data_IF_816041819310
#
_entry.id   IF_816041819310
#
_cell.length_a   1.000
_cell.length_b   1.000
_cell.length_c   1.000
_cell.angle_alpha   90.00
_cell.angle_beta   90.00
_cell.angle_gamma   90.00
#
_symmetry.space_group_name_H-M   'P 1'
#
loop_
_entity.id
_entity.type
_entity.pdbx_description
1 polymer ?
#
# COMPACT_ATOMS: atom_id res chain seq x y z
N UNK A 1 1.82 23.20 37.56
CA UNK A 1 0.80 24.17 37.03
C UNK A 1 0.43 24.73 38.01
N UNK A 2 0.06 23.88 39.45
CA UNK A 2 0.27 24.15 40.71
C UNK A 2 1.15 25.32 42.00
N UNK A 3 2.34 25.03 41.27
CA UNK A 3 3.52 25.81 41.89
C UNK A 3 3.71 27.04 41.04
N UNK A 4 3.04 27.46 39.50
CA UNK A 4 3.51 28.82 38.97
C UNK A 4 2.46 29.23 39.52
N UNK A 5 0.99 28.89 40.00
CA UNK A 5 -0.07 29.59 40.32
C UNK A 5 0.24 30.18 41.63
N UNK A 6 1.05 29.16 42.45
CA UNK A 6 1.19 29.95 43.85
C UNK A 6 2.47 31.08 43.73
N UNK A 7 2.91 31.13 43.06
CA UNK A 7 4.38 31.69 43.10
C UNK A 7 3.96 32.99 42.18
N UNK A 8 2.93 33.38 41.22
CA UNK A 8 2.06 34.21 40.45
C UNK A 8 1.78 34.81 41.26
N UNK A 9 0.83 34.19 42.87
CA UNK A 9 0.26 35.08 43.88
C UNK A 9 1.42 35.81 44.93
N UNK A 10 2.21 34.77 44.74
CA UNK A 10 3.33 35.80 46.00
C UNK A 10 3.95 36.91 45.01
N UNK A 11 3.90 37.22 43.72
CA UNK A 11 4.20 38.69 43.15
C UNK A 11 3.12 39.26 43.30
N UNK A 12 1.98 38.65 42.88
CA UNK A 12 0.74 39.86 42.91
C UNK A 12 1.11 40.11 44.33
N UNK A 13 1.33 38.96 45.59
CA UNK A 13 0.85 40.21 47.12
C UNK A 13 2.62 40.94 47.27
N UNK A 14 3.13 40.65 46.39
CA UNK A 14 4.78 41.79 47.08
C UNK A 14 5.20 42.06 45.59
N UNK A 15 4.64 43.21 44.96
CA UNK A 15 5.24 42.78 43.49
C UNK A 15 6.66 43.60 42.79
N UNK A 16 7.28 44.51 44.55
CA UNK A 16 8.57 45.02 44.13
C UNK A 16 9.65 44.01 45.18
N UNK A 17 9.14 42.74 45.15
CA UNK A 17 9.79 41.86 45.66
C UNK A 17 10.48 41.03 44.56
N UNK A 18 11.99 41.37 44.42
CA UNK A 18 12.58 40.45 43.15
C UNK A 18 12.99 39.12 42.88
N UNK A 19 12.80 38.57 44.56
CA UNK A 19 13.19 37.00 44.58
C UNK A 19 11.63 36.70 44.45
N UNK A 20 10.56 37.00 44.87
CA UNK A 20 9.11 36.06 44.05
C UNK A 20 8.80 36.36 42.78
N UNK A 21 9.64 37.52 41.48
CA UNK A 21 9.86 37.77 40.58
C UNK A 21 10.55 36.46 39.80
N UNK A 22 11.77 36.50 40.37
CA UNK A 22 12.56 35.07 39.77
C UNK A 22 12.49 33.85 40.06
N UNK A 23 11.74 33.75 41.37
CA UNK A 23 11.14 32.63 41.46
C UNK A 23 9.86 31.73 40.32
N UNK A 24 8.99 33.07 39.82
CA UNK A 24 7.78 32.94 39.13
C UNK A 24 8.36 32.40 37.72
N UNK A 25 9.58 33.44 37.22
CA UNK A 25 9.83 33.21 36.13
C UNK A 25 11.11 32.06 36.22
N UNK A 26 11.71 31.34 37.06
CA UNK A 26 12.07 29.85 37.01
C UNK A 26 10.92 28.87 36.89
N UNK A 27 9.46 29.24 37.83
CA UNK A 27 9.22 28.34 37.68
C UNK A 27 8.02 28.21 36.03
N UNK A 28 8.23 29.33 35.67
CA UNK A 28 7.56 29.37 33.86
C UNK A 28 8.54 28.68 33.04
N UNK A 29 9.76 28.88 33.07
CA UNK A 29 11.36 28.34 32.29
C UNK A 29 11.00 26.81 32.71
N UNK A 30 10.53 26.53 33.61
CA UNK A 30 10.55 25.03 34.30
C UNK A 30 9.19 24.54 33.07
N UNK A 31 8.36 25.01 33.21
CA UNK A 31 6.76 24.39 32.49
C UNK A 31 7.33 25.14 31.26
N UNK A 32 7.51 25.40 30.34
CA UNK A 32 8.08 25.80 28.81
C UNK A 32 9.01 24.41 28.51
N UNK A 33 10.01 23.83 29.66
CA UNK A 33 11.05 23.29 29.45
C UNK A 33 10.06 21.58 28.74
N UNK A 34 9.27 21.40 30.03
CA UNK A 34 8.05 20.82 30.22
C UNK A 34 7.38 20.16 29.30
N UNK A 35 6.81 21.51 29.09
CA UNK A 35 6.02 21.47 27.45
C UNK A 35 6.57 21.36 26.14
N UNK A 36 7.96 21.22 25.75
CA UNK A 36 8.95 20.99 25.14
C UNK A 36 9.27 19.77 25.07
N UNK A 37 9.36 18.84 26.02
CA UNK A 37 9.66 17.92 25.95
C UNK A 37 8.10 16.45 25.72
N UNK A 38 7.17 17.17 26.44
CA UNK A 38 5.91 16.75 25.17
C UNK A 38 6.13 16.49 23.98
N UNK A 39 6.37 18.01 23.52
CA UNK A 39 6.34 18.35 22.13
C UNK A 39 7.76 17.33 21.66
N UNK A 40 8.87 17.22 21.61
CA UNK A 40 9.87 16.09 21.83
C UNK A 40 9.64 14.83 21.57
N UNK A 41 8.84 14.35 22.72
CA UNK A 41 8.06 13.07 22.70
C UNK A 41 7.13 12.58 21.82
N UNK A 42 6.45 13.33 21.39
CA UNK A 42 5.50 13.03 20.97
C UNK A 42 5.84 13.50 18.81
N UNK A 43 6.65 14.35 18.63
CA UNK A 43 7.70 14.67 17.10
C UNK A 43 8.53 13.07 17.11
N UNK A 44 8.95 12.43 18.30
CA UNK A 44 10.22 11.77 18.12
C UNK A 44 11.53 12.84 18.22
N UNK A 45 11.76 13.75 17.70
CA UNK A 45 13.17 14.36 18.06
C UNK A 45 13.74 14.23 19.00
N UNK A 46 13.10 13.99 20.71
CA UNK A 46 13.73 13.67 21.66
C UNK A 46 14.56 12.32 22.16
N UNK A 47 14.53 11.56 21.14
CA UNK A 47 15.15 10.43 21.05
C UNK A 47 16.33 9.61 20.79
N UNK A 48 17.39 9.96 21.43
CA UNK A 48 18.74 9.88 21.35
C UNK A 48 18.75 8.44 22.64
N UNK A 49 18.15 7.32 22.13
CA UNK A 49 18.37 5.87 22.73
C UNK A 49 19.15 5.42 22.30
N UNK A 50 20.53 4.66 23.13
CA UNK A 50 21.85 4.05 23.08
C UNK A 50 21.06 3.01 22.17
N UNK A 51 22.50 2.24 21.19
CA UNK A 51 21.84 1.09 20.08
C UNK A 51 21.78 0.26 21.47
N UNK A 52 20.66 -0.46 21.70
CA UNK A 52 20.44 -1.71 22.03
C UNK A 52 21.27 -2.40 20.83
N UNK A 53 21.86 -3.14 20.58
CA UNK A 53 22.47 -4.06 19.84
C UNK A 53 21.08 -5.43 19.54
N UNK A 54 20.22 -4.69 17.99
CA UNK A 54 19.77 -6.14 17.66
C UNK A 54 19.42 -5.07 16.10
N UNK A 55 19.89 -5.54 15.53
CA UNK A 55 19.93 -4.93 14.05
C UNK A 55 18.99 -4.02 13.75
N UNK A 56 18.65 -3.04 13.66
CA UNK A 56 17.88 -1.64 13.32
C UNK A 56 18.64 -1.70 11.43
N UNK A 57 18.36 -1.48 10.82
CA UNK A 57 18.88 -1.20 9.38
C UNK A 57 18.29 0.51 10.04
N UNK A 58 19.45 1.03 10.67
CA UNK A 58 19.75 2.44 11.02
C UNK A 58 19.21 3.15 9.95
N UNK A 59 18.12 3.86 9.70
CA UNK A 59 18.04 5.16 9.02
C UNK A 59 18.71 6.03 8.83
N UNK A 60 20.28 5.72 8.10
CA UNK A 60 21.10 6.97 8.19
C UNK A 60 20.19 8.11 6.93
N UNK A 61 20.06 8.68 7.75
CA UNK A 61 19.73 10.54 6.75
C UNK A 61 20.22 9.78 5.21
N UNK A 62 19.48 10.03 3.98
CA UNK A 62 20.29 9.65 2.90
C UNK A 62 21.40 10.75 2.49
N UNK A 63 22.29 10.43 2.77
CA UNK A 63 23.85 10.79 2.43
C UNK A 63 23.23 11.66 1.16
N UNK A 64 23.18 12.90 0.49
CA UNK A 64 23.25 13.30 -0.41
C UNK A 64 24.15 12.14 -1.63
N UNK A 65 23.47 11.68 -2.50
CA UNK A 65 24.62 11.13 -3.86
C UNK A 65 26.00 11.67 -3.93
N UNK A 66 27.07 11.65 -3.73
CA UNK A 66 28.52 12.42 -4.10
C UNK A 66 28.26 12.89 -4.94
N UNK A 67 29.13 14.35 -5.30
CA UNK A 67 29.05 14.76 -5.93
C UNK A 67 28.83 14.32 -7.63
N UNK A 68 28.24 14.52 -8.45
CA UNK A 68 28.15 13.64 -9.52
C UNK A 68 29.31 13.35 -10.44
N UNK A 69 29.63 11.50 -10.13
CA UNK A 69 31.08 11.47 -11.04
C UNK A 69 30.79 12.16 -12.14
N UNK A 70 31.57 13.51 -12.68
CA UNK A 70 31.45 13.97 -14.00
C UNK A 70 32.64 12.86 -14.71
N UNK A 71 32.37 11.56 -15.15
CA UNK A 71 33.17 11.04 -16.20
C UNK A 71 33.41 11.86 -17.21
N UNK A 72 34.31 12.87 -16.69
CA UNK A 72 35.00 13.34 -17.89
C UNK A 72 36.40 12.44 -18.58
N UNK A 73 35.25 11.81 -19.41
CA UNK A 73 35.99 11.14 -20.43
C UNK A 73 36.41 12.31 -21.47
N UNK A 74 37.46 12.61 -21.19
CA UNK A 74 38.87 12.49 -21.70
C UNK A 74 38.99 10.79 -22.47
N UNK A 75 38.49 11.12 -23.63
CA UNK A 75 38.90 9.62 -24.67
C UNK A 75 40.07 9.81 -24.75
N UNK A 76 41.24 9.43 -24.13
CA UNK A 76 42.47 9.08 -24.27
C UNK A 76 42.49 7.73 -24.81
N UNK A 77 42.43 7.90 -26.19
CA UNK A 77 42.47 7.00 -26.92
C UNK A 77 44.07 6.50 -26.71
N UNK A 78 44.29 5.38 -26.11
CA UNK A 78 45.23 5.19 -25.43
C UNK A 78 45.44 4.18 -26.93
N UNK A 79 46.51 4.67 -27.85
CA UNK A 79 46.71 4.05 -28.93
C UNK A 79 47.58 2.35 -28.45
N UNK A 80 46.77 1.65 -27.63
CA UNK A 80 47.18 0.55 -27.45
C UNK A 80 47.63 -0.32 -28.48
N UNK A 81 48.72 -0.91 -28.99
CA UNK A 81 49.25 -1.91 -29.86
C UNK A 81 47.96 -2.95 -29.76
N UNK A 82 47.44 -3.26 -31.29
CA UNK A 82 46.40 -4.51 -30.79
C UNK A 82 47.23 -6.01 -30.38
N UNK A 83 46.71 -6.14 -29.59
CA UNK A 83 47.44 -7.41 -29.15
C UNK A 83 47.21 -8.73 -29.96
N UNK A 84 48.36 -9.72 -29.98
CA UNK A 84 48.17 -10.40 -30.90
C UNK A 84 47.21 -11.41 -30.94
N UNK A 85 45.94 -11.96 -31.47
CA UNK A 85 45.03 -12.41 -31.24
C UNK A 85 45.52 -14.20 -30.32
N UNK A 86 45.45 -13.62 -29.49
CA UNK A 86 45.33 -15.18 -28.38
C UNK A 86 45.11 -16.46 -29.27
N UNK A 87 45.75 -17.70 -29.12
CA UNK A 87 44.90 -19.14 -29.61
C UNK A 87 43.85 -19.30 -28.86
N UNK A 88 42.09 -19.88 -30.03
CA UNK A 88 41.45 -20.01 -29.46
C UNK A 88 41.20 -20.49 -28.23
N UNK A 89 40.51 -20.23 -27.30
CA UNK A 89 40.07 -20.72 -26.30
C UNK A 89 39.52 -22.13 -26.32
N UNK A 90 39.87 -23.01 -25.85
CA UNK A 90 39.41 -24.24 -25.56
C UNK A 90 38.08 -23.63 -24.97
N UNK A 91 37.02 -24.56 -25.49
CA UNK A 91 35.48 -23.86 -25.07
C UNK A 91 35.08 -24.38 -23.47
N UNK A 92 35.66 -23.57 -23.12
CA UNK A 92 34.74 -23.55 -21.55
C UNK A 92 33.76 -22.54 -21.49
N UNK A 93 32.75 -23.57 -22.05
CA UNK A 93 31.48 -22.72 -21.80
C UNK A 93 30.92 -21.88 -20.64
N UNK A 94 30.98 -20.64 -20.75
CA UNK A 94 30.52 -20.26 -19.14
C UNK A 94 29.18 -21.05 -18.79
N UNK A 95 29.13 -21.84 -17.45
CA UNK A 95 27.90 -22.73 -17.50
C UNK A 95 26.52 -22.32 -17.25
N UNK A 96 26.20 -22.78 -18.51
CA UNK A 96 24.32 -22.88 -19.14
C UNK A 96 23.89 -21.97 -17.88
N UNK A 97 23.30 -20.36 -18.45
CA UNK A 97 22.45 -19.57 -17.20
C UNK A 97 21.30 -20.35 -16.60
N UNK A 98 21.38 -21.07 -15.44
CA UNK A 98 20.18 -21.96 -15.38
C UNK A 98 18.66 -20.69 -16.10
N UNK A 99 17.88 -21.44 -16.68
CA UNK A 99 16.85 -20.52 -16.75
C UNK A 99 16.62 -20.09 -15.80
N UNK A 100 16.02 -18.58 -15.93
CA UNK A 100 15.55 -17.63 -15.03
C UNK A 100 14.52 -17.99 -14.35
N UNK A 101 14.19 -18.41 -12.77
CA UNK A 101 13.10 -18.52 -12.51
C UNK A 101 11.97 -18.20 -13.24
N UNK A 102 10.93 -18.71 -13.52
CA UNK A 102 9.21 -18.32 -13.85
C UNK A 102 9.26 -17.21 -12.82
N UNK A 103 9.89 -16.46 -12.61
CA UNK A 103 8.88 -15.35 -11.91
C UNK A 103 8.75 -14.32 -12.93
N UNK A 104 6.75 -15.03 -13.69
CA UNK A 104 5.55 -14.01 -13.72
C UNK A 104 5.95 -12.79 -12.83
N UNK A 105 6.93 -12.13 -13.21
CA UNK A 105 6.71 -10.70 -12.07
C UNK A 105 4.66 -10.29 -12.67
N UNK A 106 4.33 -10.71 -11.51
CA UNK A 106 3.23 -10.27 -11.18
C UNK A 106 2.71 -9.11 -11.21
N UNK A 107 3.49 -8.23 -11.23
CA UNK A 107 3.20 -6.41 -11.84
C UNK A 107 3.45 -6.37 -12.91
N UNK A 108 4.21 -6.98 -14.21
CA UNK A 108 4.09 -7.27 -15.28
C UNK A 108 3.40 -7.57 -16.25
N UNK A 109 2.61 -8.76 -15.62
CA UNK A 109 1.10 -9.58 -15.60
C UNK A 109 0.33 -8.56 -15.46
N UNK A 110 0.00 -7.67 -14.57
CA UNK A 110 -0.92 -7.26 -14.06
C UNK A 110 -0.87 -5.93 -15.13
N UNK A 111 0.11 -5.16 -15.13
CA UNK A 111 0.59 -3.97 -16.72
C UNK A 111 0.00 -5.05 -17.87
N UNK A 112 0.14 -5.73 -18.20
CA UNK A 112 0.52 -6.53 -19.83
C UNK A 112 -1.16 -6.41 -19.89
N UNK A 113 -1.49 -6.52 -18.71
CA UNK A 113 -3.27 -6.92 -18.45
C UNK A 113 -4.12 -5.21 -18.95
N UNK A 114 -3.61 -4.67 -18.41
CA UNK A 114 -4.35 -3.39 -18.57
C UNK A 114 -3.61 -2.69 -19.71
N UNK A 115 -2.40 -2.52 -20.20
CA UNK A 115 -1.78 -2.21 -21.84
C UNK A 115 -3.25 -2.93 -22.91
N UNK A 116 -3.84 -4.33 -22.62
CA UNK A 116 -4.00 -4.96 -23.44
C UNK A 116 -5.36 -4.38 -23.38
N UNK A 117 -5.60 -4.27 -22.39
CA UNK A 117 -7.41 -3.97 -22.13
C UNK A 117 -7.47 -2.63 -22.54
N UNK A 118 -8.46 -2.59 -23.92
CA UNK A 118 -8.74 -1.11 -24.67
C UNK A 118 -9.69 -0.11 -22.96
N UNK A 119 -9.39 1.01 -22.76
CA UNK A 119 -10.23 2.04 -22.60
C UNK A 119 -11.39 2.85 -23.51
N UNK A 120 -11.96 2.30 -24.86
CA UNK A 120 -12.73 3.11 -24.62
C UNK A 120 -14.21 2.60 -24.66
N UNK A 121 -14.37 3.36 -23.79
CA UNK A 121 -15.86 3.08 -23.21
C UNK A 121 -16.41 2.79 -21.69
N UNK A 122 -15.56 3.19 -20.77
CA UNK A 122 -15.17 2.71 -19.21
C UNK A 122 -16.51 3.89 -18.57
N UNK A 123 -17.50 4.40 -19.75
CA UNK A 123 -18.28 5.63 -19.07
C UNK A 123 -19.46 4.42 -19.28
N UNK A 124 -19.41 3.28 -20.04
CA UNK A 124 -20.72 2.79 -20.68
C UNK A 124 -20.48 1.09 -20.11
N UNK A 125 -19.65 0.92 -19.22
CA UNK A 125 -19.26 0.00 -18.41
C UNK A 125 -18.57 0.09 -16.72
N UNK A 126 -19.80 0.36 -15.90
CA UNK A 126 -19.42 0.51 -14.36
C UNK A 126 -18.55 -0.09 -13.64
N UNK A 127 -18.97 -1.58 -13.94
CA UNK A 127 -17.88 -3.23 -13.30
C UNK A 127 -16.51 -2.87 -13.42
N UNK A 128 -16.01 -2.45 -14.79
CA UNK A 128 -15.01 -2.27 -15.83
C UNK A 128 -14.69 -0.32 -15.01
N UNK A 129 -15.48 -0.19 -14.91
CA UNK A 129 -14.65 1.51 -14.17
C UNK A 129 -14.26 1.41 -12.73
N UNK A 130 -15.22 0.48 -11.43
CA UNK A 130 -14.73 0.42 -10.70
C UNK A 130 -13.50 -0.73 -10.21
N UNK A 131 -13.29 -1.42 -11.10
CA UNK A 131 -12.04 -2.22 -11.45
C UNK A 131 -10.64 -1.21 -11.58
N UNK A 132 -10.94 -0.26 -12.76
CA UNK A 132 -10.14 0.59 -13.15
C UNK A 132 -9.65 1.34 -11.62
N UNK A 133 -10.74 1.66 -10.93
CA UNK A 133 -10.85 2.94 -10.18
C UNK A 133 -9.25 1.76 -8.44
N UNK A 134 -10.04 1.31 -8.53
CA UNK A 134 -8.70 0.33 -7.08
C UNK A 134 -7.82 -0.16 -8.14
N UNK A 135 -7.81 -0.25 -9.56
CA UNK A 135 -5.98 -0.64 -10.14
C UNK A 135 -5.13 1.15 -9.99
N UNK A 136 -6.11 1.97 -10.47
CA UNK A 136 -5.32 3.25 -10.43
C UNK A 136 -4.72 3.89 -9.13
N UNK A 137 -5.31 3.44 -7.93
CA UNK A 137 -5.07 3.66 -6.29
C UNK A 137 -3.95 2.55 -5.58
N UNK A 138 -3.81 1.20 -6.80
CA UNK A 138 -3.08 0.03 -6.08
C UNK A 138 -2.00 0.26 -7.17
N UNK A 139 -1.61 1.09 -7.88
CA UNK A 139 -0.47 1.33 -9.23
C UNK A 139 0.52 1.72 -8.60
N UNK A 140 0.22 2.61 -7.84
CA UNK A 140 1.58 3.50 -7.03
C UNK A 140 2.03 2.68 -6.15
N UNK A 141 2.00 1.30 -5.81
CA UNK A 141 2.79 0.41 -4.35
C UNK A 141 3.33 -0.21 -5.19
N UNK A 142 4.30 -1.07 -4.74
CA UNK A 142 4.41 -1.76 -5.28
C UNK A 142 4.60 -3.52 -4.44
N UNK A 143 3.82 -4.37 -5.06
CA UNK A 143 3.65 -5.67 -4.34
C UNK A 143 4.04 -6.66 -3.98
N UNK A 144 5.93 -6.41 -4.29
CA UNK A 144 6.72 -6.94 -3.40
C UNK A 144 6.75 -6.80 -1.72
N UNK A 145 6.77 -7.89 -1.14
CA UNK A 145 6.78 -7.91 0.29
C UNK A 145 5.26 -7.58 0.64
N UNK A 146 4.24 -7.10 0.02
CA UNK A 146 2.87 -6.69 0.34
C UNK A 146 1.96 -7.42 -0.30
N UNK A 147 1.31 -8.44 0.61
CA UNK A 147 0.43 -9.35 -0.19
C UNK A 147 -1.25 -9.03 -0.23
N UNK A 148 -1.34 -7.81 0.70
CA UNK A 148 -2.43 -7.50 0.61
C UNK A 148 -2.87 -6.43 -0.76
N UNK A 149 -1.42 -5.71 -0.50
CA UNK A 149 -1.45 -5.30 -2.35
C UNK A 149 -1.30 -5.96 -3.63
N UNK A 150 -0.72 -7.23 -3.42
CA UNK A 150 -0.61 -8.10 -4.39
C UNK A 150 -1.96 -8.75 -4.55
N UNK A 151 -2.79 -9.20 -3.33
CA UNK A 151 -4.34 -9.67 -3.89
C UNK A 151 -5.33 -8.58 -3.98
N UNK A 152 -5.57 -7.24 -3.79
CA UNK A 152 -5.89 -6.19 -4.09
C UNK A 152 -5.78 -6.16 -5.81
N UNK A 153 -4.56 -5.98 -6.00
CA UNK A 153 -4.22 -5.76 -7.68
C UNK A 153 -5.14 -7.06 -8.63
N UNK A 154 -5.08 -8.49 -8.24
CA UNK A 154 -5.90 -9.67 -8.70
C UNK A 154 -6.73 -9.65 -7.97
N UNK A 155 -7.64 -8.81 -7.65
CA UNK A 155 -9.27 -8.56 -7.31
C UNK A 155 -9.31 -7.66 -8.29
N UNK A 156 -8.98 -6.47 -8.81
CA UNK A 156 -8.94 -5.24 -10.27
C UNK A 156 -8.98 -5.93 -11.25
N UNK A 157 -7.97 -6.89 -11.53
CA UNK A 157 -7.88 -7.75 -12.63
C UNK A 157 -9.19 -8.90 -13.09
N UNK A 158 -9.41 -9.20 -11.76
CA UNK A 158 -11.00 -10.84 -11.96
C UNK A 158 -11.99 -9.88 -11.91
N UNK A 159 -12.13 -8.57 -11.26
CA UNK A 159 -13.30 -7.61 -11.39
C UNK A 159 -13.49 -6.94 -13.31
N UNK A 160 -12.15 -6.57 -13.58
CA UNK A 160 -12.28 -6.26 -15.09
C UNK A 160 -12.87 -7.61 -15.81
N UNK A 161 -12.97 -8.71 -15.80
CA UNK A 161 -12.68 -9.76 -16.35
C UNK A 161 -14.31 -10.24 -16.31
N UNK A 162 -14.91 -10.27 -14.66
CA UNK A 162 -15.88 -10.57 -14.37
C UNK A 162 -17.15 -9.79 -15.26
N UNK A 163 -16.56 -7.98 -15.71
CA UNK A 163 -17.15 -7.02 -16.67
C UNK A 163 -17.36 -7.92 -17.44
N UNK A 164 -16.55 -8.49 -18.26
CA UNK A 164 -16.68 -9.20 -19.60
C UNK A 164 -17.75 -10.10 -19.72
N UNK A 165 -17.55 -11.32 -18.94
CA UNK A 165 -18.19 -12.38 -18.78
C UNK A 165 -19.66 -11.85 -18.72
N UNK A 166 -20.36 -10.71 -17.44
CA UNK A 166 -21.50 -10.79 -17.42
C UNK A 166 -22.02 -9.92 -18.66
N UNK A 167 -21.47 -9.82 -19.65
CA UNK A 167 -21.98 -9.08 -21.36
C UNK A 167 -21.94 -10.05 -22.10
N UNK A 168 -21.55 -11.33 -21.21
CA UNK A 168 -22.03 -12.22 -22.62
C UNK A 168 -20.35 -12.55 -23.53
N UNK A 169 -19.65 -11.47 -23.34
CA UNK A 169 -18.19 -11.84 -24.16
C UNK A 169 -17.09 -12.62 -23.51
N UNK A 170 -16.50 -13.40 -24.30
CA UNK A 170 -15.10 -14.14 -23.97
C UNK A 170 -15.27 -15.12 -22.76
N UNK A 171 -16.62 -15.73 -22.50
CA UNK A 171 -16.53 -17.20 -21.31
C UNK A 171 -17.95 -17.85 -21.27
N UNK A 172 -18.16 -18.42 -20.58
CA UNK A 172 -19.36 -19.28 -20.41
C UNK A 172 -20.03 -18.68 -19.00
N UNK A 173 -21.26 -19.60 -18.55
CA UNK A 173 -21.43 -19.38 -17.50
C UNK A 173 -21.08 -19.84 -16.18
N UNK A 174 -20.40 -21.17 -16.75
CA UNK A 174 -18.75 -21.69 -15.58
C UNK A 174 -18.03 -20.51 -15.15
N UNK A 175 -17.51 -19.76 -16.77
CA UNK A 175 -16.16 -19.41 -16.16
C UNK A 175 -16.56 -17.54 -15.50
N UNK A 176 -17.93 -17.06 -15.50
CA UNK A 176 -18.52 -15.94 -14.79
C UNK A 176 -18.79 -16.72 -13.42
N UNK A 177 -19.10 -17.75 -13.10
CA UNK A 177 -19.44 -18.48 -11.50
C UNK A 177 -17.74 -18.41 -10.87
N UNK A 178 -17.04 -19.09 -11.39
CA UNK A 178 -15.68 -19.47 -11.16
C UNK A 178 -14.67 -18.14 -10.91
N UNK A 179 -15.14 -17.14 -11.99
CA UNK A 179 -14.32 -15.64 -11.72
C UNK A 179 -15.02 -15.29 -10.63
N UNK A 180 -16.43 -15.02 -10.22
CA UNK A 180 -16.90 -14.57 -8.85
C UNK A 180 -16.24 -15.35 -7.58
N UNK A 181 -16.44 -16.41 -8.13
CA UNK A 181 -15.92 -17.43 -6.63
C UNK A 181 -13.49 -16.72 -6.32
N UNK A 182 -13.10 -16.66 -7.36
CA UNK A 182 -11.93 -15.92 -7.46
C UNK A 182 -11.50 -14.79 -6.66
N UNK A 183 -12.75 -13.82 -7.60
CA UNK A 183 -12.50 -12.28 -6.40
C UNK A 183 -13.14 -12.57 -4.75
N UNK A 184 -13.90 -13.59 -4.77
CA UNK A 184 -14.12 -14.14 -3.01
C UNK A 184 -13.13 -14.43 -2.47
N UNK A 185 -12.24 -15.33 -2.78
CA UNK A 185 -11.12 -16.18 -2.00
C UNK A 185 -10.16 -14.66 -2.24
N UNK A 186 -9.63 -13.77 -3.33
CA UNK A 186 -8.73 -12.84 -3.14
C UNK A 186 -9.43 -12.23 -2.29
N UNK A 187 -10.63 -11.31 -1.79
CA UNK A 187 -11.38 -11.03 -1.24
C UNK A 187 -11.45 -11.44 0.42
N UNK A 188 -11.17 -12.83 0.99
CA UNK A 188 -11.08 -13.37 2.07
C UNK A 188 -9.61 -13.13 2.37
N UNK A 189 -8.43 -13.13 1.17
CA UNK A 189 -7.03 -12.77 1.77
C UNK A 189 -6.72 -11.25 2.25
N UNK A 190 -7.17 -10.69 1.48
CA UNK A 190 -7.24 -9.24 1.95
C UNK A 190 -8.13 -8.84 3.26
N UNK A 191 -8.81 -9.25 3.32
CA UNK A 191 -10.02 -9.39 5.09
C UNK A 191 -8.73 -10.04 5.87
N UNK A 192 -8.32 -10.91 6.14
CA UNK A 192 -7.24 -12.24 6.54
C UNK A 192 -6.33 -11.32 6.95
N UNK A 193 -5.58 -10.96 6.16
CA UNK A 193 -4.40 -10.02 5.93
C UNK A 193 -4.51 -8.93 7.02
N UNK A 194 -5.94 -7.95 6.93
CA UNK A 194 -6.00 -6.48 7.21
C UNK A 194 -6.29 -7.05 8.39
N UNK A 195 -7.18 -8.11 9.15
CA UNK A 195 -7.27 -8.44 10.49
C UNK A 195 -5.88 -8.49 11.34
N UNK A 196 -5.23 -9.61 10.70
CA UNK A 196 -3.69 -9.39 11.03
C UNK A 196 -2.81 -8.39 11.56
N UNK A 197 -2.88 -7.46 10.69
CA UNK A 197 -2.17 -6.10 10.86
C UNK A 197 -2.72 -5.73 12.14
N UNK A 198 -3.99 -4.82 11.85
CA UNK A 198 -4.67 -4.67 13.12
C UNK A 198 -4.41 -5.10 14.14
N UNK A 199 -4.68 -6.57 14.49
CA UNK A 199 -3.61 -7.35 15.69
C UNK A 199 -2.38 -6.65 16.44
N UNK A 200 -1.63 -6.48 14.98
CA UNK A 200 -0.55 -5.61 15.11
C UNK A 200 -0.17 -4.50 15.74
N UNK A 201 -1.46 -3.45 15.49
CA UNK A 201 -1.26 -2.04 15.29
C UNK A 201 -1.64 -1.93 17.17
N UNK A 202 -0.52 -0.96 17.26
CA UNK A 202 -0.46 -0.34 18.82
C UNK A 202 -1.65 0.75 18.60
N UNK A 203 -1.67 1.33 17.74
CA UNK A 203 -2.69 2.61 17.47
C UNK A 203 -4.19 2.15 18.25
N UNK A 204 -5.00 2.29 18.90
CA UNK A 204 -6.57 2.14 19.12
C UNK A 204 -7.16 2.83 17.87
N UNK A 205 -7.49 3.83 17.61
CA UNK A 205 -8.00 3.95 16.97
C UNK A 205 -7.80 4.25 15.40
N UNK A 206 -6.45 4.05 14.64
CA UNK A 206 -6.49 3.73 13.45
C UNK A 206 -6.69 1.81 13.50
N UNK A 207 -6.12 0.97 14.39
CA UNK A 207 -6.86 -0.37 14.84
C UNK A 207 -8.60 -0.57 14.17
N UNK A 208 -9.21 0.53 15.08
CA UNK A 208 -10.64 0.16 15.06
C UNK A 208 -10.96 0.36 13.63
N UNK A 209 -10.31 1.70 13.28
CA UNK A 209 -10.95 2.22 11.65
C UNK A 209 -10.34 0.74 10.58
N UNK A 210 -9.81 0.34 10.76
CA UNK A 210 -9.18 -1.14 9.69
C UNK A 210 -9.95 -2.02 9.91
N UNK A 211 -10.45 -2.56 10.97
CA UNK A 211 -11.48 -3.40 11.66
C UNK A 211 -12.73 -3.00 10.86
N UNK A 212 -13.25 -1.78 11.31
CA UNK A 212 -14.53 -1.52 10.47
C UNK A 212 -14.87 -1.44 9.00
N UNK A 213 -13.57 -1.43 8.25
CA UNK A 213 -13.48 -1.10 7.21
C UNK A 213 -13.75 -2.31 6.36
N UNK A 214 -13.03 -3.04 6.61
CA UNK A 214 -12.64 -4.68 6.61
C UNK A 214 -13.54 -5.60 6.86
N UNK A 215 -14.38 -5.26 7.74
CA UNK A 215 -15.39 -6.16 7.86
C UNK A 215 -16.57 -6.94 7.00
N UNK A 216 -16.63 -5.29 6.70
CA UNK A 216 -18.05 -5.34 5.46
C UNK A 216 -17.81 -6.19 4.49
N UNK A 217 -16.47 -6.44 3.80
CA UNK A 217 -16.11 -7.15 2.69
C UNK A 217 -16.42 -8.57 2.94
N UNK A 218 -16.63 -9.26 3.46
CA UNK A 218 -17.13 -10.92 3.53
C UNK A 218 -18.82 -10.81 3.31
N UNK A 219 -19.36 -9.54 3.64
CA UNK A 219 -20.46 -9.76 3.44
C UNK A 219 -21.21 -9.53 1.82
N UNK A 220 -20.33 -8.05 1.10
CA UNK A 220 -20.21 -8.14 0.07
C UNK A 220 -19.93 -9.11 -0.84
N UNK A 221 -19.09 -9.86 -0.83
CA UNK A 221 -17.89 -10.99 -1.25
C UNK A 221 -19.20 -11.90 -1.79
N UNK A 222 -20.39 -12.40 -0.49
CA UNK A 222 -21.17 -13.40 -0.55
C UNK A 222 -21.93 -12.87 -0.87
N UNK A 223 -22.12 -11.82 -1.14
CA UNK A 223 -23.80 -10.98 -2.62
C UNK A 223 -23.05 -11.25 -3.48
N UNK A 224 -21.69 -11.13 -3.62
CA UNK A 224 -21.25 -11.08 -5.05
C UNK A 224 -21.57 -12.27 -6.18
N UNK A 225 -21.25 -13.60 -4.95
CA UNK A 225 -21.31 -15.02 -5.39
C UNK A 225 -22.85 -15.62 -5.95
N UNK A 226 -23.87 -14.59 -5.11
CA UNK A 226 -24.92 -14.91 -5.08
C UNK A 226 -25.82 -14.25 -6.54
N UNK A 227 -25.39 -12.99 -6.41
CA UNK A 227 -25.59 -12.24 -7.62
C UNK A 227 -24.68 -12.55 -9.23
N UNK A 228 -24.13 -12.86 -9.32
CA UNK A 228 -23.15 -13.71 -10.06
C UNK A 228 -23.57 -15.64 -10.38
N UNK A 229 -24.27 -15.65 -9.35
CA UNK A 229 -25.52 -17.54 -10.36
C UNK A 229 -26.39 -16.94 -10.77
N UNK A 230 -27.18 -15.70 -10.15
CA UNK A 230 -28.32 -15.11 -10.52
C UNK A 230 -28.26 -14.68 -11.85
N UNK A 231 -27.08 -13.47 -12.25
CA UNK A 231 -26.92 -13.36 -13.81
C UNK A 231 -26.67 -14.46 -14.60
N UNK A 232 -25.39 -15.80 -14.25
CA UNK A 232 -25.34 -17.00 -15.11
C UNK A 232 -26.41 -17.39 -15.48
N UNK A 233 -27.94 -17.03 -14.79
CA UNK A 233 -28.96 -18.00 -15.21
C UNK A 233 -29.43 -17.38 -16.00
N UNK A 234 -29.62 -15.66 -16.08
CA UNK A 234 -30.03 -14.90 -17.37
C UNK A 234 -29.24 -14.57 -18.43
N UNK A 235 -27.93 -15.07 -18.30
CA UNK A 235 -27.23 -15.20 -19.76
C UNK A 235 -28.13 -15.44 -20.75
N UNK A 236 -28.64 -16.46 -20.87
CA UNK A 236 -29.76 -17.13 -22.36
C UNK A 236 -30.91 -16.25 -22.52
N UNK A 237 -31.34 -15.15 -21.73
CA UNK A 237 -32.39 -14.28 -21.78
C UNK A 237 -31.65 -12.95 -21.51
N UNK A 238 -30.93 -12.50 -22.30
CA UNK A 238 -30.41 -11.27 -22.51
C UNK A 238 -31.36 -9.92 -22.66
N UNK A 239 -31.63 -8.82 -22.42
CA UNK A 239 -32.28 -7.66 -22.64
C UNK A 239 -33.64 -7.84 -21.86
N UNK A 240 -33.94 -9.06 -20.71
CA UNK A 240 -35.03 -8.95 -20.42
C UNK A 240 -34.70 -7.83 -18.94
N UNK A 241 -36.27 -7.63 -18.61
CA UNK A 241 -36.21 -6.23 -17.80
C UNK A 241 -35.43 -7.13 -16.47
N UNK A 242 -35.54 -8.50 -16.08
CA UNK A 242 -35.20 -8.93 -14.94
C UNK A 242 -33.74 -9.17 -14.90
N UNK A 243 -32.91 -9.42 -16.30
CA UNK A 243 -31.52 -9.10 -16.48
C UNK A 243 -30.64 -7.55 -16.46
N UNK A 244 -31.67 -6.46 -16.93
CA UNK A 244 -31.24 -5.65 -16.76
C UNK A 244 -31.42 -4.96 -15.35
N UNK A 245 -32.24 -5.66 -14.11
CA UNK A 245 -31.97 -5.51 -12.94
C UNK A 245 -31.12 -6.46 -12.32
N UNK A 246 -31.16 -7.61 -12.64
CA UNK A 246 -29.93 -8.40 -11.56
C UNK A 246 -28.06 -7.51 -12.43
N UNK A 247 -28.53 -7.10 -13.78
CA UNK A 247 -27.52 -6.33 -13.98
C UNK A 247 -27.21 -5.19 -12.71
N UNK A 248 -28.10 -4.36 -12.88
CA UNK A 248 -27.70 -3.07 -12.01
C UNK A 248 -27.19 -3.30 -10.50
N UNK A 249 -27.88 -4.24 -9.89
CA UNK A 249 -27.67 -5.29 -8.67
C UNK A 249 -26.31 -5.77 -8.44
N UNK A 250 -25.79 -5.89 -9.41
CA UNK A 250 -24.47 -6.66 -9.55
C UNK A 250 -23.18 -5.20 -9.56
N UNK A 251 -24.00 -4.36 -10.80
CA UNK A 251 -22.61 -3.02 -10.39
C UNK A 251 -22.84 -2.58 -9.07
N UNK A 252 -23.80 -2.62 -8.55
CA UNK A 252 -23.94 -1.54 -7.08
C UNK A 252 -23.08 -2.46 -6.25
N UNK A 253 -23.25 -3.88 -5.85
CA UNK A 253 -22.24 -4.91 -5.47
C UNK A 253 -20.61 -4.94 -5.79
N UNK A 254 -20.06 -4.75 -7.09
CA UNK A 254 -18.68 -4.96 -7.43
C UNK A 254 -18.37 -3.13 -7.06
N UNK A 255 -19.05 -1.88 -7.38
CA UNK A 255 -18.35 -0.96 -6.74
C UNK A 255 -18.45 -0.91 -5.11
N UNK A 256 -19.24 -1.43 -4.38
CA UNK A 256 -19.28 -1.39 -2.90
C UNK A 256 -17.91 -2.66 -2.59
N UNK A 257 -17.65 -3.22 -3.47
CA UNK A 257 -16.45 -4.25 -3.30
C UNK A 257 -15.23 -3.51 -3.28
N UNK A 258 -15.55 -2.66 -4.55
CA UNK A 258 -13.70 -2.44 -4.66
C UNK A 258 -13.55 -1.04 -3.88
N UNK A 259 -14.72 -0.09 -3.96
CA UNK A 259 -14.75 0.48 -2.82
C UNK A 259 -14.19 0.15 -1.37
N UNK A 260 -14.77 -0.62 -0.41
CA UNK A 260 -14.27 -1.09 0.73
C UNK A 260 -13.11 -2.10 0.35
N UNK A 261 -12.84 -2.42 -0.33
CA UNK A 261 -11.39 -3.35 -0.35
C UNK A 261 -10.59 -1.95 -0.31
N UNK A 262 -10.30 -0.55 -1.36
CA UNK A 262 -9.77 0.27 -1.84
C UNK A 262 -9.14 1.18 0.23
N UNK A 263 -10.61 1.12 0.36
CA UNK A 263 -10.51 2.00 1.85
C UNK A 263 -9.72 1.04 2.75
N UNK A 264 -9.94 -0.38 2.78
CA UNK A 264 -9.33 -1.16 3.28
C UNK A 264 -7.48 -1.06 3.24
N UNK A 265 -7.07 -0.89 2.19
CA UNK A 265 -5.81 -0.83 1.65
C UNK A 265 -5.14 0.18 2.50
N UNK A 266 -6.05 1.62 2.27
CA UNK A 266 -5.71 3.18 2.48
C UNK A 266 -5.36 2.68 4.58
N UNK A 267 -6.72 1.89 4.91
CA UNK A 267 -6.54 1.98 6.45
C UNK A 267 -5.72 0.98 7.27
N UNK A 268 -4.89 0.08 6.03
CA UNK A 268 -4.15 -0.87 6.38
C UNK A 268 -2.62 0.03 6.20
N UNK A 269 -2.35 0.71 5.56
CA UNK A 269 -1.19 1.15 5.16
C UNK A 269 -0.53 2.56 6.30
N UNK A 270 -2.24 3.34 6.31
CA UNK A 270 -1.78 4.00 7.67
C UNK A 270 -1.94 2.95 9.38
N UNK A 271 -2.42 1.60 9.38
CA UNK A 271 -2.05 1.23 10.51
C UNK A 271 -0.84 0.71 10.43
N UNK A 272 0.02 0.15 9.49
CA UNK A 272 1.69 -0.03 9.25
C UNK A 272 2.45 0.53 9.52
N UNK A 273 2.23 2.16 10.16
CA UNK A 273 3.16 2.72 10.42
C UNK A 273 3.49 2.48 12.34
N UNK A 274 2.27 1.97 13.07
CA UNK A 274 1.89 1.97 14.23
C UNK A 274 2.08 0.13 14.49
N UNK A 275 3.05 -0.64 13.95
CA UNK A 275 3.21 -1.63 14.36
C UNK A 275 3.67 -2.27 15.25
N UNK A 276 3.85 -3.05 16.12
CA UNK A 276 4.63 -3.63 17.18
C UNK A 276 5.95 -3.90 16.59
N UNK A 277 7.10 -3.78 17.70
CA UNK A 277 8.56 -4.02 16.79
C UNK A 277 8.46 -5.30 16.49
N UNK A 278 8.31 -6.07 17.80
CA UNK A 278 8.52 -7.69 17.66
C UNK A 278 7.49 -7.93 16.66
N UNK A 279 6.51 -7.44 15.69
CA UNK A 279 5.27 -8.43 15.29
C UNK A 279 5.79 -9.62 14.18
N UNK A 280 7.07 -9.20 14.15
CA UNK A 280 7.53 -10.08 12.61
C UNK A 280 6.41 -10.11 11.33
N UNK A 281 5.56 -9.17 11.49
CA UNK A 281 5.06 -8.92 9.93
C UNK A 281 5.64 -8.28 9.42
N UNK A 282 5.58 -8.43 7.75
CA UNK A 282 6.77 -8.02 6.83
C UNK A 282 6.05 -7.47 5.99
N UNK A 283 5.53 -6.28 6.29
CA UNK A 283 4.30 -5.47 4.93
C UNK A 283 5.27 -3.99 4.65
N UNK A 284 5.42 -4.31 3.36
CA UNK A 284 5.99 -3.25 2.79
C UNK A 284 5.67 -2.12 2.01
N UNK A 285 5.41 -1.00 2.56
CA UNK A 285 4.93 0.01 1.53
C UNK A 285 5.71 1.21 1.00
N UNK A 286 5.90 0.19 -0.37
CA UNK A 286 6.96 1.10 -1.44
C UNK A 286 6.37 1.64 -1.94
N UNK A 287 6.40 3.13 -2.60
CA UNK A 287 5.85 4.08 -3.77
C UNK A 287 6.78 3.71 -4.62
N UNK A 288 5.60 3.18 -6.00
CA UNK A 288 6.68 2.92 -7.05
C UNK A 288 7.12 4.27 -7.54
N UNK A 289 8.44 4.69 -8.41
CA UNK A 289 9.01 5.43 -8.92
C UNK A 289 8.34 5.80 -10.51
N UNK A 290 8.82 6.92 -10.57
CA UNK A 290 8.00 7.87 -11.63
C UNK A 290 8.23 7.34 -12.93
N UNK A 291 9.36 6.58 -13.11
CA UNK A 291 10.20 5.86 -14.14
C UNK A 291 9.78 4.18 -14.30
N UNK A 292 9.05 3.81 -13.11
CA UNK A 292 8.68 2.34 -13.54
C UNK A 292 7.34 2.26 -13.83
N UNK A 293 6.78 3.33 -14.78
CA UNK A 293 6.10 3.08 -14.81
C UNK A 293 6.12 3.31 -16.50
N UNK A 294 7.67 3.29 -17.06
CA UNK A 294 7.99 3.46 -18.47
C UNK A 294 8.28 1.85 -18.99
#
# INVERSE_FOLDING_TARGET
>A
IPPMVNQAKQVALNPRHSGNAQSWRDTNEHLLSAVRQVGDAITGAGGSRPPSQNLLVESVPPKAPTSPVVHDRVYIREDIPTPPRPPPPVEISPPPRPPPPPETDDEEETRAFWERYPLPGASSQPILSAAHNLHQELRQWSSHENEIVAAAKRMAILMARLSQLVRGEGGTKKDLIDCAKAIADSSEEVTRLAVQLARQCTDIKMRMTLLQVCERIPTIATQLKILSTVKATMLGSQGSEEDEEAMQQLVLNAQNLMQSVKDTVRAAEAASIKIRTNSGLRLRWIRKPMWSNF
#
